data_IF_339712328117
#
_entry.id   IF_339712328117
#
_cell.length_a   1.000
_cell.length_b   1.000
_cell.length_c   1.000
_cell.angle_alpha   90.00
_cell.angle_beta   90.00
_cell.angle_gamma   90.00
#
_symmetry.space_group_name_H-M   'P 1'
#
loop_
_entity.id
_entity.type
_entity.pdbx_description
1 polymer ?
#
# COMPACT_ATOMS: atom_id res chain seq x y z
N UNK A 1 -1.89 15.05 -11.16
CA UNK A 1 -3.60 15.26 -11.64
C UNK A 1 -3.82 15.72 -9.96
N UNK A 2 -4.30 16.68 -10.28
CA UNK A 2 -5.00 17.42 -8.80
C UNK A 2 -6.18 16.82 -8.38
N UNK A 3 -6.45 16.30 -7.86
CA UNK A 3 -7.93 15.89 -7.46
C UNK A 3 -8.05 17.48 -6.69
N UNK A 4 -9.66 18.03 -7.00
CA UNK A 4 -10.04 19.55 -5.95
C UNK A 4 -10.36 18.47 -4.55
N UNK A 5 -10.03 19.28 -3.20
CA UNK A 5 -10.48 18.87 -2.06
C UNK A 5 -11.66 18.30 -2.10
N UNK A 6 -12.52 19.81 -2.59
CA UNK A 6 -14.01 18.94 -2.96
C UNK A 6 -14.00 17.45 -3.52
N UNK A 7 -13.73 17.09 -4.38
CA UNK A 7 -13.60 15.75 -4.67
C UNK A 7 -13.40 14.98 -3.45
N UNK A 8 -12.92 15.41 -2.63
CA UNK A 8 -12.36 14.05 -1.16
C UNK A 8 -13.94 13.62 -0.17
N UNK A 9 -14.86 14.54 -0.54
CA UNK A 9 -16.13 14.86 0.77
C UNK A 9 -17.03 14.63 -0.55
N UNK A 10 -16.81 13.75 -1.85
CA UNK A 10 -17.78 13.73 -2.65
C UNK A 10 -18.75 12.31 -1.96
N UNK A 11 -20.11 12.25 -1.34
CA UNK A 11 -20.46 11.18 -0.63
C UNK A 11 -20.46 9.46 -1.37
N UNK A 12 -20.10 9.29 -2.22
CA UNK A 12 -19.75 8.42 -3.08
C UNK A 12 -18.57 7.62 -2.91
N UNK A 13 -17.50 8.19 -1.91
CA UNK A 13 -16.41 7.94 -1.94
C UNK A 13 -16.54 7.67 -0.27
N UNK A 14 -17.84 7.28 0.38
CA UNK A 14 -17.97 7.07 1.77
C UNK A 14 -18.20 5.47 1.19
N UNK A 15 -18.58 4.99 0.14
CA UNK A 15 -18.79 3.89 0.26
C UNK A 15 -17.43 2.92 -0.38
N UNK A 16 -17.13 1.88 0.32
CA UNK A 16 -16.45 0.60 -0.44
C UNK A 16 -16.26 0.44 -1.75
N UNK A 17 -16.63 1.09 -2.61
CA UNK A 17 -17.05 0.84 -3.97
C UNK A 17 -15.56 1.73 -4.36
N UNK A 18 -14.62 0.77 -5.53
CA UNK A 18 -13.31 1.44 -6.08
C UNK A 18 -13.28 1.49 -7.41
N UNK A 19 -13.18 2.18 -8.46
CA UNK A 19 -12.97 1.78 -9.92
C UNK A 19 -12.06 0.49 -10.51
N UNK A 20 -10.57 0.81 -9.97
CA UNK A 20 -9.32 -0.26 -9.80
C UNK A 20 -9.29 -0.97 -9.09
N UNK A 21 -10.11 -2.16 -8.57
CA UNK A 21 -9.45 -3.04 -7.51
C UNK A 21 -8.35 -3.72 -7.60
N UNK A 22 -7.65 -3.43 -8.67
CA UNK A 22 -5.98 -3.69 -8.51
C UNK A 22 -5.17 -3.29 -7.80
N UNK A 23 -5.63 -1.90 -7.66
CA UNK A 23 -4.89 -0.70 -6.52
C UNK A 23 -4.30 -1.81 -5.50
N UNK A 24 -5.19 -2.81 -5.09
CA UNK A 24 -5.73 -3.41 -3.68
C UNK A 24 -4.60 -4.20 -3.43
N UNK A 25 -3.82 -4.66 -4.66
CA UNK A 25 -3.15 -5.99 -4.50
C UNK A 25 -1.41 -5.49 -5.50
N UNK A 26 -1.13 -4.55 -5.45
CA UNK A 26 -0.50 -3.75 -6.10
C UNK A 26 0.65 -3.32 -5.11
N UNK A 27 1.57 -3.03 -5.36
CA UNK A 27 2.93 -1.80 -4.85
C UNK A 27 2.64 -0.12 -5.40
N UNK A 28 2.75 0.60 -4.88
CA UNK A 28 2.79 2.14 -5.68
C UNK A 28 4.32 2.02 -6.53
N UNK A 29 5.61 1.35 -5.68
CA UNK A 29 6.44 1.38 -6.78
C UNK A 29 6.60 -0.34 -7.93
N UNK A 30 5.03 -0.39 -8.23
CA UNK A 30 5.55 -1.79 -9.20
C UNK A 30 6.75 -2.64 -8.86
N UNK A 31 6.85 -2.67 -7.28
CA UNK A 31 7.78 -3.81 -7.26
C UNK A 31 7.40 -5.16 -8.14
N UNK A 32 8.43 -6.29 -8.45
CA UNK A 32 8.14 -7.62 -8.33
C UNK A 32 7.06 -8.15 -7.26
N UNK A 33 6.12 -9.21 -8.02
CA UNK A 33 5.18 -9.38 -7.28
C UNK A 33 6.12 -10.62 -5.87
N UNK A 34 7.27 -11.51 -6.70
CA UNK A 34 7.59 -12.10 -5.47
C UNK A 34 8.01 -11.22 -4.39
N UNK A 35 8.34 -9.67 -4.12
CA UNK A 35 8.64 -8.96 -3.46
C UNK A 35 7.20 -8.67 -2.61
N UNK A 36 6.50 -8.39 -2.95
CA UNK A 36 5.18 -7.97 -2.34
C UNK A 36 5.04 -8.63 -1.66
N UNK A 37 4.82 -10.30 -2.48
CA UNK A 37 4.23 -11.13 -1.95
C UNK A 37 5.32 -11.62 -0.80
N UNK A 38 6.67 -11.52 -0.21
CA UNK A 38 7.78 -11.74 0.91
C UNK A 38 7.12 -10.90 1.83
N UNK A 39 6.77 -9.40 1.12
CA UNK A 39 6.45 -7.97 2.19
C UNK A 39 5.64 -8.67 3.24
N UNK A 40 4.08 -9.30 2.48
CA UNK A 40 2.69 -9.24 2.88
C UNK A 40 3.44 -10.56 3.94
N UNK A 41 4.26 -12.05 3.43
CA UNK A 41 4.24 -13.01 4.24
C UNK A 41 5.00 -12.84 5.67
N UNK A 42 5.96 -11.83 5.34
CA UNK A 42 6.65 -11.04 6.59
C UNK A 42 5.91 -10.58 7.39
N UNK A 43 5.38 -9.51 7.17
CA UNK A 43 4.48 -8.73 8.33
C UNK A 43 2.86 -9.57 8.72
N UNK A 44 2.72 -11.16 8.04
CA UNK A 44 1.93 -11.96 8.42
C UNK A 44 2.43 -12.87 9.49
N UNK A 45 3.22 -13.12 9.36
CA UNK A 45 4.36 -14.41 10.48
C UNK A 45 4.95 -13.56 11.55
N UNK A 46 5.32 -12.24 11.23
CA UNK A 46 5.33 -11.06 12.74
C UNK A 46 4.40 -11.39 13.73
N UNK A 47 3.03 -11.18 12.96
CA UNK A 47 2.17 -10.41 13.82
C UNK A 47 1.29 -11.45 14.26
N UNK A 48 1.44 -12.86 13.80
CA UNK A 48 0.92 -14.23 13.76
C UNK A 48 1.79 -14.50 15.01
N UNK A 49 3.34 -14.47 14.88
CA UNK A 49 4.21 -14.88 16.03
C UNK A 49 4.02 -13.94 17.61
N UNK A 50 3.90 -12.55 16.86
CA UNK A 50 3.39 -11.85 18.23
C UNK A 50 2.37 -12.05 19.45
N UNK A 51 1.34 -12.39 18.07
CA UNK A 51 -0.30 -12.44 19.09
C UNK A 51 -0.31 -13.83 19.98
N UNK A 52 0.32 -14.64 19.51
CA UNK A 52 1.19 -16.05 20.17
C UNK A 52 1.85 -15.92 21.18
N UNK A 53 2.89 -15.09 21.21
CA UNK A 53 3.68 -14.54 21.77
C UNK A 53 3.50 -13.66 23.35
N UNK A 54 2.48 -12.89 22.56
CA UNK A 54 1.81 -11.96 23.70
C UNK A 54 0.85 -12.77 24.87
N UNK A 55 -0.10 -13.02 23.74
CA UNK A 55 -1.24 -14.29 24.83
C UNK A 55 -0.43 -15.49 26.09
N UNK A 56 0.84 -15.69 25.59
CA UNK A 56 1.89 -16.67 26.45
C UNK A 56 2.60 -15.75 27.42
N UNK A 57 2.64 -14.72 26.95
CA UNK A 57 3.68 -13.98 27.96
C UNK A 57 2.54 -13.41 29.10
N UNK A 58 1.53 -12.95 28.60
CA UNK A 58 0.31 -12.35 29.39
C UNK A 58 -0.20 -13.34 30.26
N UNK A 59 -0.50 -14.56 29.99
CA UNK A 59 -0.89 -15.78 30.95
C UNK A 59 0.41 -15.90 32.05
N UNK A 60 1.48 -15.88 31.43
CA UNK A 60 2.81 -16.11 32.82
C UNK A 60 3.01 -16.05 33.26
N UNK A 61 3.49 -14.29 32.78
CA UNK A 61 4.13 -13.15 33.82
C UNK A 61 3.24 -11.79 33.64
N UNK A 62 1.64 -11.72 33.67
CA UNK A 62 1.10 -10.72 33.57
C UNK A 62 -0.34 -11.37 34.90
N UNK A 63 -0.48 -12.38 34.34
CA UNK A 63 -2.11 -13.02 35.38
C UNK A 63 -1.78 -13.20 36.16
N UNK A 64 -2.28 -13.26 37.53
CA UNK A 64 -1.65 -14.07 38.59
C UNK A 64 -2.23 -15.30 38.90
N UNK A 65 -3.74 -15.68 38.11
CA UNK A 65 -3.94 -16.47 37.74
C UNK A 65 -3.94 -17.29 36.35
N UNK A 66 -3.65 -18.47 35.73
CA UNK A 66 -4.06 -18.97 34.71
C UNK A 66 -5.17 -18.39 34.06
N UNK A 67 -6.45 -18.59 35.02
CA UNK A 67 -7.66 -18.17 34.79
C UNK A 67 -7.85 -16.76 34.85
N UNK A 68 -7.11 -15.97 34.52
CA UNK A 68 -7.02 -14.42 34.28
C UNK A 68 -6.53 -14.10 33.25
N UNK A 69 -5.62 -15.60 32.19
CA UNK A 69 -5.55 -15.01 31.13
C UNK A 69 -6.85 -14.17 30.18
N UNK A 70 -7.66 -14.74 29.82
CA UNK A 70 -9.15 -14.02 29.08
C UNK A 70 -8.72 -11.82 29.13
N UNK A 71 -8.25 -11.86 30.19
CA UNK A 71 -7.81 -10.58 30.74
C UNK A 71 -6.86 -9.68 29.28
N UNK A 72 -6.21 -10.74 28.73
CA UNK A 72 -5.65 -10.20 27.57
C UNK A 72 -6.40 -9.66 26.46
N UNK A 73 -7.37 -9.96 26.38
CA UNK A 73 -8.64 -9.33 25.51
C UNK A 73 -9.10 -7.91 26.11
N UNK A 74 -9.11 -7.64 27.00
CA UNK A 74 -9.85 -6.40 27.40
C UNK A 74 -9.10 -5.15 26.82
N UNK A 75 -7.30 -5.09 26.94
CA UNK A 75 -6.65 -4.41 26.31
C UNK A 75 -6.84 -3.82 25.10
N UNK A 76 -7.17 -2.64 24.78
CA UNK A 76 -7.16 -1.78 23.20
C UNK A 76 -5.74 -2.09 22.44
N UNK A 77 -4.52 -1.88 23.56
CA UNK A 77 -3.50 -2.12 22.37
C UNK A 77 -3.81 -3.90 21.76
N UNK A 78 -4.12 -4.93 22.90
CA UNK A 78 -3.82 -6.12 22.62
C UNK A 78 -5.61 -6.76 21.23
N UNK A 79 -6.23 -6.36 21.30
CA UNK A 79 -7.32 -5.95 20.63
C UNK A 79 -7.36 -5.54 19.19
N UNK A 80 -6.68 -4.26 19.26
CA UNK A 80 -6.21 -3.35 18.32
C UNK A 80 -4.88 -4.54 17.27
N UNK A 81 -3.86 -5.39 17.78
CA UNK A 81 -2.75 -5.53 17.41
C UNK A 81 -3.52 -7.21 17.08
N UNK A 82 -4.48 -8.39 17.68
CA UNK A 82 -5.53 -8.78 17.00
C UNK A 82 -6.05 -8.59 15.68
N UNK A 83 -6.27 -7.24 15.77
CA UNK A 83 -7.56 -7.03 14.31
C UNK A 83 -6.30 -6.65 13.45
N UNK A 84 -4.91 -6.07 13.67
CA UNK A 84 -4.11 -5.91 13.17
C UNK A 84 -3.85 -7.71 12.46
N UNK A 85 -3.60 -8.67 12.77
CA UNK A 85 -3.20 -9.68 12.92
C UNK A 85 -3.93 -10.30 11.71
N UNK A 86 -5.43 -10.13 12.06
CA UNK A 86 -6.43 -10.48 10.99
C UNK A 86 -6.42 -10.03 9.87
N UNK A 87 -5.89 -8.57 9.82
CA UNK A 87 -5.66 -7.76 8.50
C UNK A 87 -4.49 -8.30 8.19
N UNK A 88 -3.61 -8.32 8.33
CA UNK A 88 -2.23 -8.55 7.77
C UNK A 88 -2.51 -10.47 6.79
N UNK A 89 -3.65 -11.61 7.86
CA UNK A 89 -3.84 -12.85 7.26
C UNK A 89 -4.40 -12.44 6.10
N UNK A 90 -5.76 -11.67 6.06
CA UNK A 90 -6.68 -11.17 4.80
C UNK A 90 -5.35 -10.79 4.10
N UNK A 91 -4.78 -9.65 3.78
CA UNK A 91 -4.20 -9.19 2.81
C UNK A 91 -3.08 -10.19 2.65
N UNK A 92 -2.16 -11.18 3.32
CA UNK A 92 -1.68 -12.75 2.62
C UNK A 92 -2.04 -13.33 2.23
N UNK A 93 -3.36 -14.00 2.77
CA UNK A 93 -4.55 -14.98 1.83
C UNK A 93 -4.80 -14.21 0.51
N UNK A 94 -4.92 -13.27 0.31
CA UNK A 94 -5.12 -12.66 -0.91
C UNK A 94 -4.14 -12.68 -1.79
N UNK A 95 -3.16 -12.55 -1.58
CA UNK A 95 -2.08 -12.52 -2.42
C UNK A 95 -1.71 -13.70 -2.49
N UNK A 96 -1.62 -14.78 -2.08
CA UNK A 96 -1.70 -16.08 -2.15
C UNK A 96 -2.56 -16.49 -2.91
N UNK A 97 -3.63 -16.62 -2.88
CA UNK A 97 -4.36 -16.97 -3.72
C UNK A 97 -4.45 -16.37 -5.15
N UNK A 98 -4.12 -14.95 -5.54
CA UNK A 98 -3.69 -14.49 -6.32
C UNK A 98 -2.62 -15.44 -7.05
N UNK A 99 -1.59 -15.35 -6.28
CA UNK A 99 -0.43 -16.20 -6.28
C UNK A 99 -0.42 -17.58 -7.06
N UNK A 100 -1.26 -18.13 -6.82
CA UNK A 100 -1.51 -19.48 -6.54
C UNK A 100 -2.28 -19.82 -8.05
N UNK A 101 -3.48 -18.87 -7.85
CA UNK A 101 -4.12 -19.04 -9.75
C UNK A 101 -2.98 -18.79 -10.58
N UNK A 102 -2.44 -17.62 -10.50
CA UNK A 102 -1.59 -16.88 -11.32
C UNK A 102 -0.20 -18.19 -12.18
N UNK A 103 -0.01 -18.69 -11.23
CA UNK A 103 1.07 -19.86 -11.52
C UNK A 103 0.10 -21.12 -11.93
N UNK A 104 -1.50 -21.16 -11.82
CA UNK A 104 -1.74 -22.29 -12.27
C UNK A 104 -2.41 -22.03 -13.52
N UNK A 105 -2.74 -20.88 -14.08
CA UNK A 105 -3.36 -20.19 -15.50
C UNK A 105 -2.18 -20.44 -16.39
N UNK A 106 -0.65 -20.47 -16.06
CA UNK A 106 0.62 -20.01 -16.82
C UNK A 106 1.04 -21.89 -17.22
N UNK A 107 1.01 -22.68 -16.32
CA UNK A 107 0.88 -23.99 -16.29
C UNK A 107 -0.29 -24.81 -17.18
N UNK A 108 -1.68 -24.23 -17.15
CA UNK A 108 -2.76 -24.57 -18.34
C UNK A 108 -2.20 -24.38 -19.78
N UNK A 109 -1.73 -23.01 -20.05
CA UNK A 109 -1.34 -22.06 -21.14
C UNK A 109 -0.37 -22.16 -21.72
N UNK A 110 0.65 -22.99 -21.73
CA UNK A 110 2.54 -22.62 -21.95
C UNK A 110 2.89 -21.46 -23.56
N UNK A 111 1.87 -21.86 -24.20
CA UNK A 111 1.96 -20.95 -25.70
C UNK A 111 1.61 -19.93 -25.90
N UNK A 112 1.57 -19.12 -24.84
CA UNK A 112 1.36 -17.53 -24.86
C UNK A 112 2.87 -16.61 -24.59
N UNK A 113 3.89 -17.65 -24.35
CA UNK A 113 4.60 -16.99 -24.55
C UNK A 113 6.17 -16.99 -25.35
N UNK A 114 6.12 -17.45 -26.36
CA UNK A 114 6.71 -17.87 -27.65
C UNK A 114 6.62 -16.19 -28.66
N UNK A 115 5.49 -15.41 -28.62
CA UNK A 115 5.79 -13.80 -29.47
C UNK A 115 6.58 -13.36 -28.81
N UNK A 116 7.78 -12.96 -29.79
CA UNK A 116 9.01 -11.85 -28.81
C UNK A 116 7.80 -10.47 -28.69
N UNK A 117 8.23 -10.59 -27.47
CA UNK A 117 7.06 -9.43 -26.39
C UNK A 117 7.95 -7.83 -26.30
N UNK A 118 7.69 -6.80 -26.75
CA UNK A 118 8.18 -5.50 -26.99
C UNK A 118 7.31 -5.20 -25.33
N UNK A 119 8.06 -4.99 -24.37
CA UNK A 119 8.11 -4.54 -23.43
C UNK A 119 6.99 -4.20 -22.49
N UNK A 120 6.84 -4.67 -20.96
CA UNK A 120 5.25 -4.67 -20.01
C UNK A 120 3.97 -5.85 -20.03
N UNK A 121 4.35 -6.84 -19.93
CA UNK A 121 3.47 -7.67 -19.91
C UNK A 121 2.75 -8.56 -18.57
N UNK A 122 4.21 -7.88 -17.33
CA UNK A 122 3.30 -8.40 -16.20
C UNK A 122 2.36 -7.71 -15.70
N UNK A 123 1.80 -6.42 -16.11
CA UNK A 123 1.33 -5.81 -15.67
C UNK A 123 -0.18 -5.77 -16.47
N UNK A 124 -0.27 -6.84 -17.59
CA UNK A 124 -1.37 -6.94 -18.67
C UNK A 124 -2.00 -7.87 -17.97
N UNK A 125 -1.30 -8.57 -17.81
CA UNK A 125 -1.75 -10.17 -17.12
C UNK A 125 -2.56 -9.65 -16.04
N UNK A 126 -1.95 -9.26 -14.88
CA UNK A 126 -2.81 -8.99 -13.61
C UNK A 126 -4.33 -8.32 -13.89
N UNK A 127 -3.95 -7.23 -14.72
CA UNK A 127 -5.22 -6.44 -15.22
C UNK A 127 -6.06 -7.82 -16.48
N UNK A 128 -6.17 -8.68 -16.76
CA UNK A 128 -6.80 -9.81 -17.71
C UNK A 128 -7.26 -10.75 -16.67
N UNK A 129 -6.37 -11.26 -15.54
CA UNK A 129 -7.26 -12.54 -15.16
C UNK A 129 -8.00 -11.68 -13.80
N UNK A 130 -8.21 -10.53 -13.09
CA UNK A 130 -9.11 -9.74 -12.76
C UNK A 130 -10.31 -9.88 -13.78
N UNK A 131 -9.89 -9.01 -14.53
CA UNK A 131 -11.06 -9.00 -15.63
C UNK A 131 -11.87 -10.21 -16.10
N UNK A 132 -10.90 -11.82 -16.67
CA UNK A 132 -11.76 -13.05 -17.19
C UNK A 132 -12.92 -13.55 -15.51
N UNK A 133 -12.60 -13.05 -14.47
CA UNK A 133 -13.01 -13.55 -13.29
C UNK A 133 -14.53 -12.64 -13.65
N UNK A 134 -14.28 -11.12 -13.90
CA UNK A 134 -15.37 -10.01 -13.93
C UNK A 134 -16.32 -10.01 -15.73
N UNK A 135 -15.59 -11.41 -16.68
CA UNK A 135 -16.10 -11.06 -17.82
C UNK A 135 -17.62 -11.34 -18.04
N UNK A 136 -18.32 -10.91 -16.84
CA UNK A 136 -20.09 -11.15 -16.55
C UNK A 136 -20.24 -10.00 -15.43
N UNK A 137 -20.22 -9.13 -15.02
CA UNK A 137 -20.16 -8.29 -13.90
C UNK A 137 -19.38 -6.89 -14.15
N UNK A 138 -20.31 -5.97 -13.94
CA UNK A 138 -19.80 -4.35 -13.93
C UNK A 138 -18.76 -4.12 -13.12
N UNK A 139 -17.84 -3.56 -13.31
CA UNK A 139 -16.45 -3.14 -12.61
C UNK A 139 -16.88 -2.50 -11.04
N UNK A 140 -17.18 -3.80 -10.15
CA UNK A 140 -17.87 -3.25 -8.43
C UNK A 140 -16.71 -4.08 -8.03
N UNK A 141 -15.62 -3.76 -6.75
CA UNK A 141 -15.04 -3.71 -6.03
C UNK A 141 -15.12 -5.14 -5.53
N UNK A 142 -14.43 -6.46 -5.33
CA UNK A 142 -14.92 -7.68 -4.83
C UNK A 142 -15.05 -7.58 -3.24
N UNK A 143 -16.11 -8.09 -2.75
CA UNK A 143 -16.47 -8.30 -1.26
C UNK A 143 -14.80 -8.35 -0.34
N UNK A 144 -14.00 -9.13 -0.97
CA UNK A 144 -12.59 -9.43 -0.01
C UNK A 144 -11.91 -8.15 0.06
N UNK A 145 -11.76 -7.70 -0.94
CA UNK A 145 -11.37 -6.20 -1.48
C UNK A 145 -11.72 -5.47 -0.48
N UNK A 146 -13.46 -5.11 -0.38
CA UNK A 146 -13.68 -4.14 0.72
C UNK A 146 -13.61 -4.30 2.10
N UNK A 147 -13.91 -5.74 2.38
CA UNK A 147 -13.19 -6.26 3.48
C UNK A 147 -11.62 -5.83 3.95
N UNK A 148 -10.72 -6.05 2.93
CA UNK A 148 -9.10 -5.51 3.41
C UNK A 148 -9.07 -3.85 3.55
N UNK A 149 -9.99 -3.40 2.92
CA UNK A 149 -9.93 -1.98 3.00
C UNK A 149 -10.46 -1.63 4.01
N UNK A 150 -11.78 -1.70 4.13
CA UNK A 150 -12.26 -1.57 5.66
C UNK A 150 -11.11 -1.73 6.97
N UNK A 151 -10.68 -2.61 6.99
CA UNK A 151 -9.28 -2.99 7.74
C UNK A 151 -8.26 -2.55 8.03
N UNK A 152 -7.62 -1.93 7.05
CA UNK A 152 -6.91 -1.11 6.67
C UNK A 152 -7.20 0.48 6.96
N UNK A 153 -7.87 0.54 7.09
CA UNK A 153 -8.53 2.32 7.66
C UNK A 153 -8.51 2.18 9.13
N UNK A 154 -8.98 0.74 9.41
CA UNK A 154 -9.17 0.66 11.40
C UNK A 154 -8.15 0.77 11.69
N UNK A 155 -7.66 -0.60 11.49
CA UNK A 155 -5.94 -0.89 11.57
C UNK A 155 -5.05 0.73 11.62
N UNK A 156 -4.92 0.95 10.81
CA UNK A 156 -4.06 2.35 9.98
C UNK A 156 -4.51 3.32 11.44
N UNK A 157 -5.26 3.68 11.38
CA UNK A 157 -5.60 4.88 12.44
C UNK A 157 -5.50 4.62 14.06
N UNK A 158 -5.71 3.44 14.00
CA UNK A 158 -5.98 3.04 16.00
C UNK A 158 -4.54 2.57 16.07
N UNK A 159 -3.95 1.90 15.14
CA UNK A 159 -2.16 1.35 16.00
C UNK A 159 -1.80 2.84 16.15
N UNK A 160 -1.86 3.98 15.26
CA UNK A 160 -1.30 4.76 15.62
C UNK A 160 -1.85 5.69 16.86
N UNK A 161 -2.86 5.87 16.93
CA UNK A 161 -3.72 6.16 18.02
C UNK A 161 -3.07 5.25 18.93
N UNK A 162 -2.82 4.28 19.28
CA UNK A 162 -2.94 3.27 20.35
C UNK A 162 -1.24 4.20 20.86
N UNK A 163 -0.29 4.36 19.93
CA UNK A 163 0.83 4.44 19.80
C UNK A 163 0.77 6.04 21.06
N UNK A 164 0.51 6.71 20.23
CA UNK A 164 0.19 8.13 20.87
C UNK A 164 -0.19 8.45 22.55
N UNK A 165 -1.44 7.46 22.28
CA UNK A 165 -1.99 7.63 23.75
C UNK A 165 -1.13 7.16 24.92
N UNK A 166 -0.67 5.54 24.30
CA UNK A 166 0.38 5.48 25.12
C UNK A 166 1.34 6.11 25.62
N UNK A 167 2.23 6.53 25.04
CA UNK A 167 2.97 7.29 25.42
C UNK A 167 2.59 8.97 25.93
N UNK A 168 1.46 9.51 25.48
CA UNK A 168 1.16 10.95 26.21
C UNK A 168 0.36 10.57 27.39
N UNK A 169 -0.28 9.35 27.17
CA UNK A 169 -1.36 9.42 28.44
C UNK A 169 -1.00 7.90 29.37
N UNK A 170 -0.30 7.05 29.34
CA UNK A 170 -0.23 6.22 30.31
C UNK A 170 1.23 5.95 30.46
N UNK A 171 1.88 6.22 29.83
CA UNK A 171 3.85 6.21 30.06
C UNK A 171 3.68 6.89 31.24
N UNK A 172 4.31 6.53 32.32
CA UNK A 172 4.62 7.07 33.70
C UNK A 172 6.71 6.83 33.81
N UNK A 173 7.08 6.83 33.15
CA UNK A 173 8.39 7.17 33.41
C UNK A 173 9.40 5.87 33.42
N UNK A 174 9.03 4.58 33.47
CA UNK A 174 9.42 3.63 33.37
C UNK A 174 8.96 2.86 32.04
N UNK A 175 9.13 2.02 30.95
CA UNK A 175 8.94 1.02 30.40
C UNK A 175 9.50 -0.28 29.89
N UNK A 176 8.58 -1.21 29.77
CA UNK A 176 9.30 -2.47 29.31
C UNK A 176 9.73 -1.98 27.81
N UNK A 177 10.56 -2.94 27.51
CA UNK A 177 11.32 -2.84 25.95
C UNK A 177 10.76 -3.64 25.24
N UNK A 178 9.46 -4.51 25.93
CA UNK A 178 8.39 -4.98 25.05
C UNK A 178 7.54 -4.28 24.50
N UNK A 179 7.62 -2.83 25.51
CA UNK A 179 6.51 -2.22 25.11
C UNK A 179 6.75 -1.51 23.54
N UNK A 180 7.76 -0.98 24.15
CA UNK A 180 8.36 0.20 23.30
C UNK A 180 8.55 -0.54 22.21
N UNK A 181 8.89 -1.99 21.62
CA UNK A 181 8.84 -2.37 20.57
C UNK A 181 7.76 -2.79 20.13
N UNK A 182 6.78 -3.61 20.57
CA UNK A 182 5.45 -2.81 20.02
C UNK A 182 4.65 -1.23 19.44
N UNK A 183 4.87 -0.81 20.08
CA UNK A 183 4.50 0.58 19.55
C UNK A 183 5.19 0.75 18.63
N UNK A 184 6.66 1.02 18.39
CA UNK A 184 7.47 1.23 17.25
C UNK A 184 7.25 0.66 16.02
N UNK A 185 7.18 -0.87 16.34
CA UNK A 185 7.11 -1.58 15.15
C UNK A 185 5.86 -1.86 14.64
N UNK A 186 4.68 -1.80 15.41
CA UNK A 186 3.25 -1.31 14.79
C UNK A 186 3.46 -0.10 13.86
N UNK A 187 3.99 0.78 14.49
CA UNK A 187 3.96 2.06 13.71
C UNK A 187 4.35 1.97 12.26
N UNK A 188 6.11 1.69 12.68
CA UNK A 188 6.66 1.33 11.05
C UNK A 188 5.69 0.31 10.19
N UNK A 189 5.16 -0.39 10.79
CA UNK A 189 4.53 -1.17 9.63
C UNK A 189 3.01 -0.45 9.31
N UNK A 190 2.74 0.49 9.88
CA UNK A 190 1.42 1.48 9.31
C UNK A 190 2.32 2.33 8.23
N UNK A 191 3.30 2.98 8.55
CA UNK A 191 3.80 4.09 8.51
C UNK A 191 3.92 3.55 6.29
N UNK A 192 5.27 2.35 6.88
CA UNK A 192 5.64 1.27 5.66
C UNK A 192 4.65 0.40 5.06
N UNK A 193 3.49 0.46 5.10
CA UNK A 193 2.54 -0.34 4.36
C UNK A 193 1.61 0.62 3.86
N UNK A 194 1.62 1.89 4.37
CA UNK A 194 0.63 3.10 3.55
C UNK A 194 1.49 3.73 2.54
N UNK A 195 3.19 3.64 2.63
CA UNK A 195 3.75 4.14 1.49
C UNK A 195 3.97 3.24 0.87
N UNK A 196 4.02 1.70 1.19
CA UNK A 196 4.39 0.56 0.13
C UNK A 196 2.99 -0.28 -1.17
N UNK A 197 1.87 0.42 -0.42
CA UNK A 197 0.67 -0.22 -1.04
C UNK A 197 0.02 0.68 -2.11
N UNK A 198 -0.57 0.31 -3.05
CA UNK A 198 -0.96 1.34 -4.25
C UNK A 198 -2.71 1.58 -3.51
N UNK A 199 -2.53 1.26 -2.40
CA UNK A 199 -4.02 0.96 -1.87
C UNK A 199 -4.75 2.52 -1.34
N UNK A 200 -5.80 3.20 -1.82
CA UNK A 200 -6.31 4.20 -1.61
C UNK A 200 -6.58 4.84 -0.12
N UNK A 201 -6.58 6.05 0.52
CA UNK A 201 -7.13 6.55 1.81
C UNK A 201 -7.81 7.67 1.74
N UNK A 202 -9.10 7.27 2.21
CA UNK A 202 -10.08 8.07 1.73
C UNK A 202 -10.48 8.97 3.21
N UNK A 203 -10.86 10.08 3.46
CA UNK A 203 -10.73 11.14 4.23
C UNK A 203 -12.55 10.29 4.78
N UNK A 204 -13.31 10.07 4.53
CA UNK A 204 -14.70 10.00 5.00
C UNK A 204 -14.52 8.09 5.78
N UNK A 205 -13.35 7.55 5.26
CA UNK A 205 -13.45 6.70 5.68
C UNK A 205 -12.56 6.63 7.54
N UNK A 206 -12.43 7.50 7.95
CA UNK A 206 -12.63 7.93 9.30
C UNK A 206 -13.34 7.43 10.02
N UNK A 207 -15.00 7.39 10.03
CA UNK A 207 -15.76 6.40 10.79
C UNK A 207 -15.85 5.26 11.04
N UNK A 208 -14.55 4.64 10.06
CA UNK A 208 -14.63 2.92 10.43
C UNK A 208 -13.55 2.81 11.66
N UNK A 209 -12.54 3.07 11.84
CA UNK A 209 -11.98 3.76 13.27
C UNK A 209 -12.17 4.59 14.47
N UNK A 210 -13.54 5.77 14.30
CA UNK A 210 -14.16 6.30 15.37
C UNK A 210 -15.12 4.90 15.54
N UNK A 211 -16.09 4.12 14.77
CA UNK A 211 -16.88 2.94 15.48
C UNK A 211 -16.16 2.14 15.69
N UNK A 212 -14.81 1.87 15.57
CA UNK A 212 -14.20 0.80 16.34
C UNK A 212 -13.88 1.83 17.93
N UNK A 213 -13.59 2.29 17.74
CA UNK A 213 -13.08 2.96 19.11
C UNK A 213 -14.19 3.00 20.03
N UNK A 214 -15.04 3.98 19.54
CA UNK A 214 -16.80 3.76 20.35
C UNK A 214 -16.95 2.56 20.62
N UNK A 215 -17.13 1.44 19.65
CA UNK A 215 -17.29 0.14 20.39
C UNK A 215 -16.54 -0.60 21.94
N UNK A 216 -14.88 -0.27 21.50
CA UNK A 216 -14.48 -0.72 22.51
C UNK A 216 -14.57 0.76 23.92
N UNK A 217 -14.54 1.86 23.76
CA UNK A 217 -15.26 2.27 24.48
C UNK A 217 -16.53 1.99 25.80
N UNK A 218 -17.34 1.69 24.69
CA UNK A 218 -18.56 1.23 25.07
C UNK A 218 -18.51 -0.18 26.03
N UNK A 219 -17.47 -1.16 25.34
CA UNK A 219 -17.16 -2.31 25.76
C UNK A 219 -16.62 -2.14 27.17
N UNK A 220 -15.48 -0.79 27.36
CA UNK A 220 -14.99 -0.78 29.08
C UNK A 220 -16.27 0.06 29.48
N UNK A 221 -17.13 0.32 29.43
CA UNK A 221 -18.14 1.02 30.56
C UNK A 221 -18.53 -0.07 30.92
N UNK A 222 -19.19 -1.27 30.17
CA UNK A 222 -20.25 -2.45 29.98
C UNK A 222 -18.82 -3.18 31.23
N UNK A 223 -17.60 -3.18 30.55
CA UNK A 223 -16.81 -3.88 31.93
C UNK A 223 -17.20 -3.75 33.20
N UNK A 224 -16.60 -2.19 33.36
CA UNK A 224 -16.44 -1.79 34.59
C UNK A 224 -18.14 -1.95 35.11
N UNK A 225 -19.21 -2.02 34.48
CA UNK A 225 -20.78 -2.05 35.51
C UNK A 225 -20.64 -3.15 35.21
N UNK A 226 -19.95 -4.27 35.16
CA UNK A 226 -20.23 -6.17 35.49
C UNK A 226 -18.92 -6.21 36.47
N UNK A 227 -18.28 -5.29 37.42
CA UNK A 227 -17.50 -5.64 38.47
C UNK A 227 -16.10 -6.24 37.17
N UNK A 228 -15.65 -5.67 36.52
CA UNK A 228 -14.48 -5.99 36.00
C UNK A 228 -13.17 -5.82 36.24
N UNK A 229 -12.44 -6.05 36.29
CA UNK A 229 -10.81 -5.67 37.10
C UNK A 229 -9.24 -5.67 35.61
N UNK A 230 -8.55 -5.08 35.87
CA UNK A 230 -7.46 -5.14 35.38
C UNK A 230 -6.49 -6.90 36.66
N UNK A 231 -5.63 -7.32 35.35
CA UNK A 231 -4.30 -8.12 36.02
C UNK A 231 -3.97 -7.85 37.38
N UNK A 232 -4.63 -6.43 37.96
CA UNK A 232 -3.65 -6.22 39.24
C UNK A 232 -5.38 -5.97 40.45
N UNK A 233 -6.25 -6.29 39.86
CA UNK A 233 -7.48 -6.30 40.62
C UNK A 233 -7.89 -4.80 40.57
N UNK A 234 -7.47 -4.35 40.36
CA UNK A 234 -8.13 -2.55 40.26
C UNK A 234 -9.60 -2.55 39.09
N UNK A 235 -10.28 -1.54 39.41
CA UNK A 235 -11.76 -1.61 38.97
C UNK A 235 -11.79 -0.59 37.36
N UNK A 236 -11.01 -0.99 36.93
CA UNK A 236 -10.32 0.14 35.44
C UNK A 236 -9.69 -1.12 35.06
N UNK A 237 -9.47 -0.48 33.56
CA UNK A 237 -8.60 -1.54 32.03
C UNK A 237 -7.25 -0.67 32.65
N UNK A 238 -7.36 0.92 32.62
CA UNK A 238 -6.69 2.05 32.39
C UNK A 238 -7.20 3.37 33.38
N UNK A 239 -6.29 3.57 34.09
CA UNK A 239 -6.27 4.96 35.06
C UNK A 239 -6.81 5.70 34.62
N UNK A 240 -6.73 6.56 33.43
CA UNK A 240 -7.11 7.43 32.80
C UNK A 240 -8.34 7.33 32.46
N UNK A 241 -9.01 6.43 32.03
CA UNK A 241 -10.14 5.69 31.66
C UNK A 241 -11.38 4.89 32.88
N UNK A 242 -11.41 5.66 34.21
CA UNK A 242 -11.86 5.08 35.52
C UNK A 242 -13.13 5.68 35.37
N UNK A 243 -14.32 4.49 35.17
CA UNK A 243 -15.55 4.89 35.01
C UNK A 243 -16.36 5.52 36.01
N UNK A 244 -15.45 4.90 37.47
CA UNK A 244 -15.81 5.64 38.76
C UNK A 244 -15.83 6.88 38.80
N UNK A 245 -15.32 7.92 38.02
CA UNK A 245 -15.07 9.15 37.74
C UNK A 245 -16.01 9.48 36.35
N UNK A 246 -16.91 9.22 36.81
CA UNK A 246 -17.75 9.47 35.12
C UNK A 246 -17.81 10.30 34.23
N UNK A 247 -17.31 11.89 34.96
CA UNK A 247 -17.51 12.87 33.99
C UNK A 247 -15.95 12.99 33.54
N UNK A 248 -14.57 12.97 34.25
CA UNK A 248 -13.50 12.96 33.51
C UNK A 248 -13.64 11.86 32.42
N UNK A 249 -14.15 10.55 32.57
CA UNK A 249 -13.52 9.50 31.86
C UNK A 249 -14.55 10.16 30.35
N UNK A 250 -15.65 10.38 30.60
CA UNK A 250 -16.69 11.03 29.55
C UNK A 250 -15.53 11.44 28.76
N UNK A 251 -15.50 12.47 29.11
CA UNK A 251 -14.59 13.94 28.51
C UNK A 251 -13.36 13.08 28.05
N UNK A 252 -12.71 12.63 28.15
CA UNK A 252 -10.98 11.71 27.75
C UNK A 252 -12.22 11.34 26.54
N UNK A 253 -12.76 9.87 26.85
CA UNK A 253 -13.24 9.17 25.72
C UNK A 253 -13.70 9.81 24.63
N UNK A 254 -14.91 11.60 25.06
CA UNK A 254 -15.30 11.67 23.93
C UNK A 254 -14.39 12.78 23.22
N UNK A 255 -13.33 13.35 23.25
CA UNK A 255 -11.94 13.90 22.85
C UNK A 255 -10.84 12.78 22.06
N UNK A 256 -10.89 11.44 22.44
CA UNK A 256 -10.19 10.53 21.79
C UNK A 256 -11.10 10.03 20.86
N UNK A 257 -12.14 9.59 20.60
CA UNK A 257 -13.39 9.00 19.62
C UNK A 257 -13.79 10.43 18.48
N UNK A 258 -14.08 11.51 19.15
CA UNK A 258 -14.69 12.82 18.14
C UNK A 258 -13.00 13.34 17.58
N UNK A 259 -12.30 13.71 18.57
CA UNK A 259 -11.32 14.36 18.17
C UNK A 259 -10.00 13.71 17.95
N UNK A 260 -9.18 13.00 18.55
CA UNK A 260 -8.76 12.37 18.36
C UNK A 260 -8.02 11.43 17.23
N UNK A 261 -8.91 10.59 17.18
CA UNK A 261 -9.12 9.53 15.80
C UNK A 261 -9.30 10.20 14.35
N UNK A 262 -9.85 11.13 14.01
CA UNK A 262 -10.16 11.75 13.21
C UNK A 262 -8.64 12.50 12.34
N UNK A 263 -8.28 13.50 13.92
CA UNK A 263 -7.03 13.72 13.53
C UNK A 263 -5.86 13.00 13.24
N UNK A 264 -5.84 11.86 13.53
CA UNK A 264 -4.90 10.63 12.87
C UNK A 264 -5.38 9.87 12.31
N UNK A 265 -6.35 10.22 12.03
CA UNK A 265 -6.78 9.66 10.23
C UNK A 265 -6.97 10.32 9.00
N UNK A 266 -6.87 12.09 9.64
CA UNK A 266 -6.11 12.93 8.15
C UNK A 266 -4.85 13.07 8.45
N UNK A 267 -3.54 12.86 9.58
CA UNK A 267 -2.49 12.73 9.10
C UNK A 267 -1.92 12.05 8.32
N UNK A 268 -2.65 10.56 8.24
CA UNK A 268 -3.02 9.59 7.62
C UNK A 268 -2.84 9.86 5.74
N UNK A 269 -4.05 10.52 5.86
CA UNK A 269 -4.24 10.92 4.71
C UNK A 269 -3.30 11.91 4.12
N UNK A 270 -2.33 12.77 5.29
CA UNK A 270 -1.32 13.69 4.64
C UNK A 270 -0.14 13.02 4.21
N UNK A 271 0.03 12.05 4.92
CA UNK A 271 1.29 10.76 4.39
C UNK A 271 0.45 10.01 3.06
N UNK A 272 -0.38 9.88 3.13
CA UNK A 272 -1.00 9.31 1.83
C UNK A 272 -0.76 10.27 0.36
N UNK A 273 -1.04 11.62 0.59
CA UNK A 273 -0.80 12.49 0.01
C UNK A 273 0.43 12.70 -0.81
N UNK A 274 0.89 12.56 0.47
CA UNK A 274 2.58 12.78 -0.34
C UNK A 274 3.29 11.38 -0.56
N UNK A 275 2.85 10.24 -0.20
CA UNK A 275 3.12 9.26 -1.72
C UNK A 275 2.70 9.31 -2.76
N UNK A 276 1.46 9.65 -3.01
CA UNK A 276 0.71 10.07 -4.25
C UNK A 276 1.60 11.14 -4.83
N UNK A 277 2.18 12.34 -4.19
CA UNK A 277 3.08 13.60 -4.69
C UNK A 277 4.59 12.56 -5.37
N UNK A 278 5.01 12.22 -3.83
CA UNK A 278 6.43 11.81 -4.60
C UNK A 278 6.99 10.58 -5.67
N UNK A 279 5.43 9.81 -5.85
CA UNK A 279 5.52 8.71 -7.26
C UNK A 279 5.16 9.24 -8.12
N UNK A 280 4.29 10.49 -7.93
CA UNK A 280 4.13 11.64 -9.96
C UNK A 280 5.75 12.21 -9.82
N UNK A 281 6.24 12.86 -9.19
CA UNK A 281 7.70 13.01 -9.22
C UNK A 281 8.74 12.46 -9.75
N UNK A 282 8.64 10.94 -9.25
CA UNK A 282 9.39 10.36 -9.69
C UNK A 282 9.60 9.83 -10.91
N UNK A 283 8.33 9.57 -11.28
CA UNK A 283 7.87 9.10 -12.82
C UNK A 283 7.82 10.54 -13.64
N UNK A 284 7.56 11.61 -13.49
CA UNK A 284 7.94 12.38 -14.13
C UNK A 284 9.37 13.41 -14.53
N UNK A 285 9.85 12.48 -13.48
CA UNK A 285 11.68 12.61 -13.89
C UNK A 285 12.00 11.60 -14.50
N UNK A 286 11.93 10.51 -14.69
CA UNK A 286 11.98 8.85 -15.51
C UNK A 286 11.47 9.63 -16.87
N UNK A 287 10.07 9.93 -17.20
CA UNK A 287 9.87 10.25 -18.77
C UNK A 287 10.40 11.50 -19.37
N UNK A 288 10.74 12.40 -18.35
CA UNK A 288 11.94 13.52 -18.98
C UNK A 288 13.31 13.04 -19.49
N UNK A 289 13.84 12.19 -18.64
CA UNK A 289 14.90 11.78 -19.17
C UNK A 289 15.29 10.79 -20.62
N UNK A 290 13.86 9.78 -20.47
CA UNK A 290 13.64 8.99 -21.37
C UNK A 290 13.50 9.89 -23.00
N UNK A 291 12.90 11.03 -22.88
CA UNK A 291 12.63 11.85 -23.58
C UNK A 291 13.76 12.91 -24.50
N UNK A 292 14.33 13.07 -23.39
CA UNK A 292 15.96 13.93 -23.95
C UNK A 292 16.66 13.28 -24.05
N UNK A 293 16.72 11.76 -24.18
CA UNK A 293 17.46 10.59 -24.30
C UNK A 293 17.44 10.14 -25.61
N UNK A 294 16.30 9.83 -26.03
CA UNK A 294 15.59 9.47 -26.90
C UNK A 294 15.84 10.48 -28.01
N UNK A 295 16.00 11.88 -27.62
CA UNK A 295 15.80 13.11 -28.71
C UNK A 295 17.29 13.23 -29.34
N UNK A 296 17.82 13.55 -28.29
CA UNK A 296 19.55 13.02 -28.13
C UNK A 296 20.18 11.77 -29.32
N UNK A 297 19.98 10.66 -29.01
CA UNK A 297 20.11 9.63 -29.94
C UNK A 297 18.97 9.05 -31.32
N UNK A 298 17.96 10.24 -31.25
CA UNK A 298 17.73 10.36 -33.03
C UNK A 298 18.83 11.61 -33.43
N UNK A 299 18.98 12.87 -33.03
CA UNK A 299 19.61 13.85 -33.62
C UNK A 299 21.15 13.15 -33.90
N UNK A 300 21.54 12.27 -32.95
CA UNK A 300 23.27 11.44 -33.38
C UNK A 300 22.84 10.93 -34.97
N UNK A 301 21.77 10.04 -34.75
CA UNK A 301 21.40 8.75 -35.88
C UNK A 301 21.17 9.81 -36.99
N UNK A 302 20.38 11.28 -36.96
CA UNK A 302 20.31 11.69 -38.54
C UNK A 302 21.73 12.74 -38.60
N UNK A 303 22.28 13.15 -37.65
CA UNK A 303 23.67 13.25 -37.98
C UNK A 303 24.54 12.63 -38.59
N UNK A 304 24.90 11.20 -38.03
CA UNK A 304 25.55 10.49 -38.65
C UNK A 304 25.25 9.49 -40.27
N UNK A 305 23.49 9.40 -40.33
CA UNK A 305 22.88 9.13 -41.51
C UNK A 305 22.87 10.51 -42.48
N UNK A 306 23.31 11.50 -42.40
CA UNK A 306 23.37 13.24 -43.25
C UNK A 306 24.84 13.15 -43.58
N UNK A 307 25.91 12.42 -42.94
CA UNK A 307 26.94 12.79 -43.37
C UNK A 307 27.55 11.56 -44.10
N UNK A 308 26.97 9.91 -43.79
CA UNK A 308 27.06 9.33 -44.91
C UNK A 308 26.23 9.27 -46.56
N UNK A 309 25.38 10.08 -46.13
CA UNK A 309 24.75 10.84 -47.49
C UNK A 309 25.51 11.61 -47.95
N UNK A 310 26.26 12.31 -47.37
CA UNK A 310 27.21 13.52 -48.32
C UNK A 310 28.32 12.77 -48.68
N UNK A 311 28.65 11.80 -47.94
CA UNK A 311 29.81 11.04 -49.09
C UNK A 311 29.64 10.59 -49.88
N UNK A 312 28.42 9.83 -50.10
CA UNK A 312 27.94 8.47 -51.23
C UNK A 312 27.91 9.74 -52.19
N UNK A 313 26.95 11.15 -51.79
CA UNK A 313 27.14 11.70 -53.42
C UNK A 313 28.01 12.57 -54.14
N UNK A 314 28.89 12.86 -52.94
CA UNK A 314 30.39 13.57 -53.70
C UNK A 314 31.42 11.92 -54.09
N UNK A 315 31.25 10.68 -53.77
CA UNK A 315 31.84 9.84 -54.28
C UNK A 315 31.09 9.42 -55.60
N UNK A 316 29.86 10.05 -55.98
CA UNK A 316 28.71 9.28 -56.88
C UNK A 316 29.08 10.50 -58.10
N UNK A 317 29.36 11.90 -57.60
CA UNK A 317 29.18 13.08 -59.04
C UNK A 317 30.95 13.07 -59.02
N UNK A 318 31.54 12.06 -58.52
CA UNK A 318 33.17 12.55 -58.63
C UNK A 318 33.67 11.39 -59.85
N UNK A 319 32.35 9.80 -59.48
CA UNK A 319 32.61 8.97 -60.59
C UNK A 319 31.72 9.47 -61.98
N UNK A 320 30.99 10.19 -61.95
CA UNK A 320 29.96 10.00 -63.48
C UNK A 320 30.63 11.63 -63.97
N UNK A 321 31.94 12.23 -63.36
CA UNK A 321 32.60 13.36 -64.23
C UNK A 321 33.76 12.60 -64.88
N UNK A 322 34.52 11.41 -64.68
CA UNK A 322 35.19 10.90 -65.43
C UNK A 322 34.50 9.68 -66.45
N UNK A 323 33.20 9.67 -67.05
CA UNK A 323 32.78 9.02 -67.52
C UNK A 323 32.71 9.46 -69.40
N UNK A 324 32.56 11.02 -68.64
CA UNK A 324 31.71 11.47 -70.54
C UNK A 324 32.92 12.56 -70.52
N UNK A 325 34.18 12.12 -70.34
CA UNK A 325 35.37 12.40 -71.26
C UNK A 325 36.15 11.55 -72.08
N UNK A 326 35.49 10.12 -72.23
CA UNK A 326 36.17 9.32 -72.93
C UNK A 326 35.37 8.69 -74.70
N UNK A 327 34.25 9.43 -74.53
CA UNK A 327 33.47 8.60 -75.71
C UNK A 327 33.04 10.49 -76.73
N UNK A 328 34.01 10.92 -77.51
CA UNK A 328 33.69 12.23 -78.36
C UNK A 328 35.11 12.17 -79.35
N UNK A 329 35.88 10.76 -79.66
CA UNK A 329 37.02 10.93 -80.86
C UNK A 329 36.78 9.04 -81.56
N UNK A 330 36.56 9.66 -82.33
CA UNK A 330 36.57 8.83 -83.84
C UNK A 330 35.09 8.11 -85.02
N UNK A 331 35.47 8.87 -85.75
CA UNK A 331 35.11 8.44 -86.87
C UNK A 331 34.76 9.65 -88.30
N UNK A 332 35.62 10.12 -88.85
CA UNK A 332 35.55 10.20 -90.34
C UNK A 332 36.56 9.46 -91.25
N UNK A 333 35.82 9.24 -92.40
CA UNK A 333 36.58 8.87 -93.65
C UNK A 333 37.29 9.80 -94.63
N UNK A 334 37.81 9.33 -95.85
CA UNK A 334 38.45 10.03 -96.81
C UNK A 334 40.12 9.56 -96.52
N UNK A 335 40.72 8.55 -97.33
CA UNK A 335 40.20 8.45 -98.92
C UNK A 335 41.12 6.72 -99.11
#
# INVERSE_FOLDING_TARGET
MSTSIREEFRLRKFGLGYCDPDTFVKTQCRLPACVYFLWRLFWFVWHVAWIIGSGINSRLNKARDPDEGPKWFIYLTNTTLLLTTLTCTVDFLIILYLTVRRTASVIDNPTSDLAPRPVKNDEIIFRGEMMLMDGLKEFTTPWYLKLSWFLYNVVGSTNILVTIMYWTVEFNGSTDVVVVVVHTINTVFIISNLLLTAMPWQILHFIYPVLYAALYFLFTYIYYAAGGTDFKGRPYIYSTVDWSKAYPTAVYVSLGVLVAVPIVHIVLFAVYTFRIFLFSKLNSATYSTQVTGASSSAHHQTRVDGARSSFHHETEMTSRSRSDQDEELMTSPIH
#
